data_IF_744005308998
#
_entry.id   IF_744005308998
#
_cell.length_a   1.000
_cell.length_b   1.000
_cell.length_c   1.000
_cell.angle_alpha   90.00
_cell.angle_beta   90.00
_cell.angle_gamma   90.00
#
_symmetry.space_group_name_H-M   'P 1'
#
loop_
_entity.id
_entity.type
_entity.pdbx_description
1 polymer ?
#
# COMPACT_ATOMS: atom_id res chain seq x y z
N UNK A 1 -11.36 22.61 -4.04
CA UNK A 1 -10.71 21.25 -4.59
C UNK A 1 -10.54 20.55 -3.67
N UNK A 2 -11.09 18.84 -3.97
CA UNK A 2 -10.94 17.69 -2.89
C UNK A 2 -10.11 17.02 -4.05
N UNK A 3 -8.66 15.96 -3.17
CA UNK A 3 -8.37 15.09 -4.01
C UNK A 3 -9.27 13.48 -3.93
N UNK A 4 -9.34 12.69 -4.82
CA UNK A 4 -10.19 11.82 -5.17
C UNK A 4 -8.83 10.17 -4.71
N UNK A 5 -8.23 9.59 -4.17
CA UNK A 5 -7.36 8.35 -4.78
C UNK A 5 -8.40 7.39 -4.96
N UNK A 6 -8.49 7.00 -6.00
CA UNK A 6 -8.99 5.46 -6.45
C UNK A 6 -8.21 4.44 -6.40
N UNK A 7 -8.82 3.41 -5.57
CA UNK A 7 -8.30 2.02 -5.37
C UNK A 7 -9.05 0.76 -5.70
N UNK A 8 -8.22 -0.49 -5.57
CA UNK A 8 -9.23 -1.55 -5.64
C UNK A 8 -10.59 -1.57 -4.59
N UNK A 9 -9.80 -3.05 -3.99
CA UNK A 9 -10.58 -3.18 -2.54
C UNK A 9 -10.38 -2.61 -1.44
N UNK A 10 -10.79 -2.87 -0.87
CA UNK A 10 -10.58 -2.87 1.26
C UNK A 10 -9.49 -3.12 0.96
N UNK A 11 -8.47 -2.01 2.03
CA UNK A 11 -6.86 -2.31 2.55
C UNK A 11 -7.17 -3.19 3.63
N UNK A 12 -6.70 -4.43 3.61
CA UNK A 12 -6.58 -5.30 4.94
C UNK A 12 -5.50 -4.95 6.41
N UNK A 13 -4.88 -4.28 5.91
CA UNK A 13 -3.49 -4.09 6.88
C UNK A 13 -2.98 -2.89 5.96
N UNK A 14 -1.56 -2.00 6.76
CA UNK A 14 -0.83 -0.87 5.98
C UNK A 14 0.22 -1.29 5.56
N UNK A 15 0.63 -1.44 4.46
CA UNK A 15 1.89 -2.00 4.03
C UNK A 15 2.14 -0.54 2.52
N UNK A 16 2.91 -0.76 1.62
CA UNK A 16 3.56 0.17 0.70
C UNK A 16 2.98 1.22 0.44
N UNK A 17 1.49 1.03 -0.48
CA UNK A 17 0.69 1.31 -0.61
C UNK A 17 -0.55 2.11 0.25
N UNK A 18 -1.04 1.75 1.48
CA UNK A 18 -1.18 1.62 2.65
C UNK A 18 -0.81 3.32 3.04
N UNK A 19 0.43 2.74 3.50
CA UNK A 19 1.51 4.27 3.68
C UNK A 19 1.55 5.26 3.33
N UNK A 20 1.48 5.04 1.78
CA UNK A 20 1.67 6.19 1.15
C UNK A 20 -0.04 6.82 0.90
N UNK A 21 -1.18 6.32 0.99
CA UNK A 21 -2.28 6.92 1.10
C UNK A 21 -2.66 7.31 2.35
N UNK A 22 -2.22 6.93 3.30
CA UNK A 22 -1.73 7.46 4.70
C UNK A 22 -1.59 8.67 4.82
N UNK A 23 -0.06 9.13 4.54
CA UNK A 23 0.65 9.97 4.03
C UNK A 23 0.10 11.16 3.32
N UNK A 24 -0.11 10.63 2.20
CA UNK A 24 -1.50 11.42 1.04
C UNK A 24 -2.02 12.06 1.72
N UNK A 25 -3.14 11.11 2.55
CA UNK A 25 -4.13 12.05 3.42
C UNK A 25 -4.04 13.02 4.54
N UNK A 26 -2.64 12.76 5.20
CA UNK A 26 -1.96 13.98 6.23
C UNK A 26 -1.86 15.08 5.79
N UNK A 27 -1.03 14.86 4.22
CA UNK A 27 -0.52 16.52 4.00
C UNK A 27 -1.74 16.41 3.17
N UNK A 28 -3.15 16.35 2.93
CA UNK A 28 -3.49 17.27 2.19
C UNK A 28 -4.49 18.24 3.48
N UNK A 29 -4.76 16.98 4.41
CA UNK A 29 -5.30 18.02 5.94
C UNK A 29 -4.64 18.99 6.30
N UNK A 30 -3.30 18.84 6.32
CA UNK A 30 -2.49 20.41 6.33
C UNK A 30 -2.56 21.67 5.34
N UNK A 31 -2.58 20.90 4.10
CA UNK A 31 -3.40 21.91 3.08
C UNK A 31 -4.69 22.37 3.32
N UNK A 32 -5.68 22.05 3.70
CA UNK A 32 -6.63 22.28 4.37
C UNK A 32 -7.21 22.15 2.86
N UNK A 33 -7.26 20.58 2.48
CA UNK A 33 -7.61 19.69 0.61
C UNK A 33 -8.45 18.37 1.46
N UNK A 34 -9.80 18.42 1.02
CA UNK A 34 -10.16 16.90 1.63
C UNK A 34 -9.75 16.21 0.88
N UNK A 35 -8.76 15.16 1.46
CA UNK A 35 -8.58 13.78 0.59
C UNK A 35 -9.87 12.62 0.72
N UNK A 36 -10.12 11.90 -0.37
CA UNK A 36 -11.08 10.75 -0.23
C UNK A 36 -10.42 9.77 -0.52
N UNK A 37 -10.50 8.77 -0.30
CA UNK A 37 -9.86 7.42 -0.61
C UNK A 37 -11.53 6.21 -1.19
N UNK A 38 -11.55 6.03 -2.98
CA UNK A 38 -12.55 5.71 -3.32
C UNK A 38 -12.22 4.45 -3.40
N UNK A 39 -12.92 2.90 -3.11
CA UNK A 39 -12.43 1.71 -3.56
C UNK A 39 -13.74 1.68 -4.51
N UNK A 40 -13.48 0.78 -5.32
CA UNK A 40 -14.20 0.14 -6.31
C UNK A 40 -14.18 -1.01 -6.96
N UNK A 41 -13.72 -2.34 -6.07
CA UNK A 41 -14.27 -3.08 -5.95
C UNK A 41 -14.33 -4.50 -4.98
N UNK A 42 -15.05 -5.61 -5.00
CA UNK A 42 -14.89 -6.15 -4.11
C UNK A 42 -13.99 -7.60 -3.27
N UNK A 43 -12.83 -7.19 -3.26
CA UNK A 43 -11.67 -7.62 -2.87
C UNK A 43 -11.36 -7.49 -1.40
N UNK A 44 -11.01 -8.70 -0.73
CA UNK A 44 -10.85 -8.58 0.60
C UNK A 44 -12.06 -7.65 1.53
N UNK A 45 -12.97 -8.96 1.82
CA UNK A 45 -13.94 -8.52 2.45
C UNK A 45 -13.64 -8.93 3.70
N UNK A 46 -14.79 -7.96 4.74
CA UNK A 46 -14.67 -7.86 6.13
C UNK A 46 -16.19 -7.46 6.79
N UNK A 47 -15.62 -8.05 7.65
CA UNK A 47 -16.84 -8.02 8.80
C UNK A 47 -17.54 -6.76 8.71
N UNK A 48 -16.53 -5.75 8.96
CA UNK A 48 -16.76 -4.37 8.80
C UNK A 48 -16.13 -3.42 8.22
N UNK A 49 -16.16 -3.32 6.94
CA UNK A 49 -15.66 -2.13 6.24
C UNK A 49 -15.09 -0.89 6.57
N UNK A 50 -15.85 -0.42 7.31
CA UNK A 50 -15.98 1.10 7.80
C UNK A 50 -15.39 0.81 9.05
N UNK A 51 -15.35 -0.03 10.12
CA UNK A 51 -14.32 0.21 11.53
C UNK A 51 -13.02 -0.44 11.06
N UNK A 52 -12.96 -1.41 10.00
CA UNK A 52 -11.20 -2.02 9.33
C UNK A 52 -10.70 -0.02 8.98
N UNK A 53 -11.36 0.49 8.37
CA UNK A 53 -10.36 1.39 7.33
C UNK A 53 -10.71 2.35 8.67
N UNK A 54 -11.59 2.92 9.39
CA UNK A 54 -11.22 3.95 10.31
C UNK A 54 -10.32 3.28 11.49
N UNK A 55 -10.06 1.65 11.68
CA UNK A 55 -8.53 1.35 12.70
C UNK A 55 -7.51 1.47 12.20
N UNK A 56 -7.25 1.49 10.61
CA UNK A 56 -6.34 1.90 10.12
C UNK A 56 -6.14 3.36 9.92
N UNK A 57 -6.66 4.52 10.03
CA UNK A 57 -6.03 5.82 10.10
C UNK A 57 -7.09 6.34 8.32
N UNK A 58 -7.97 5.64 8.21
CA UNK A 58 -8.86 6.68 7.32
C UNK A 58 -9.89 7.12 7.43
N UNK A 59 -9.91 8.61 7.10
CA UNK A 59 -10.87 9.22 7.77
C UNK A 59 -12.15 9.45 6.66
N UNK A 60 -12.00 9.57 5.18
CA UNK A 60 -12.46 10.01 4.48
C UNK A 60 -12.42 9.51 3.13
N UNK A 61 -13.58 7.78 3.08
CA UNK A 61 -13.78 6.64 2.44
C UNK A 61 -15.51 6.26 1.74
N UNK A 62 -14.91 5.68 0.75
CA UNK A 62 -16.37 5.52 0.06
C UNK A 62 -16.25 4.59 -0.72
N UNK A 63 -17.31 3.51 -0.76
CA UNK A 63 -16.99 2.28 -1.61
C UNK A 63 -18.19 1.96 -3.02
N UNK A 64 -17.93 2.24 -3.80
CA UNK A 64 -18.61 2.31 -5.08
C UNK A 64 -20.02 1.29 -5.06
N UNK A 65 -19.53 0.52 -4.56
CA UNK A 65 -20.86 -0.92 -4.75
C UNK A 65 -21.45 -0.76 -2.98
N UNK A 66 -20.79 -0.89 -2.04
CA UNK A 66 -21.25 -0.86 -0.61
C UNK A 66 -22.46 0.21 -0.54
N UNK A 67 -21.52 1.26 -0.37
CA UNK A 67 -21.98 2.72 -0.25
C UNK A 67 -23.33 3.32 -0.91
N UNK A 68 -24.03 2.17 -1.69
CA UNK A 68 -25.24 2.16 -2.68
C UNK A 68 -26.65 1.66 -1.49
N UNK A 69 -25.95 1.13 -0.53
CA UNK A 69 -26.96 0.47 0.56
C UNK A 69 -27.01 1.39 1.91
N UNK A 70 -27.99 1.46 2.26
CA UNK A 70 -28.24 2.15 3.54
C UNK A 70 -28.22 1.44 4.87
N UNK A 71 -27.56 0.17 4.53
CA UNK A 71 -26.91 -0.47 5.74
C UNK A 71 -25.01 -0.56 5.45
N UNK A 72 -24.81 0.12 4.90
CA UNK A 72 -23.35 0.25 4.48
C UNK A 72 -22.43 0.68 5.46
N UNK A 73 -23.15 1.24 6.70
CA UNK A 73 -22.62 2.45 7.19
C UNK A 73 -23.44 1.79 8.69
N UNK A 74 -23.99 0.75 9.13
CA UNK A 74 -24.66 0.46 9.62
C UNK A 74 -23.77 -0.31 10.84
N UNK A 75 -23.54 -0.23 11.70
CA UNK A 75 -22.95 -1.19 12.65
C UNK A 75 -23.62 -2.43 13.23
N UNK A 76 -21.96 -3.51 13.04
CA UNK A 76 -22.67 -5.05 12.96
C UNK A 76 -23.89 -5.22 14.86
N UNK A 77 -25.01 -5.53 14.22
CA UNK A 77 -25.71 -5.74 16.25
C UNK A 77 -26.56 -6.94 15.67
N UNK A 78 -26.54 -8.12 14.79
CA UNK A 78 -26.70 -9.61 14.95
C UNK A 78 -26.49 -10.15 15.93
N UNK A 79 -27.21 -10.82 16.16
CA UNK A 79 -26.39 -11.94 17.90
C UNK A 79 -25.89 -13.12 17.41
N UNK A 80 -25.34 -13.87 18.31
CA UNK A 80 -24.92 -15.11 18.22
C UNK A 80 -26.27 -16.35 18.27
N UNK A 81 -27.07 -15.87 18.74
CA UNK A 81 -28.51 -16.80 18.39
C UNK A 81 -29.22 -17.09 17.43
N UNK A 82 -28.93 -15.99 16.34
CA UNK A 82 -29.45 -16.63 15.05
C UNK A 82 -28.28 -17.16 14.58
N UNK A 83 -27.32 -17.40 14.46
CA UNK A 83 -26.45 -18.53 14.24
C UNK A 83 -27.44 -20.36 14.25
N UNK A 84 -28.16 -20.77 14.97
CA UNK A 84 -28.75 -21.66 15.87
C UNK A 84 -29.74 -21.96 14.82
N UNK A 85 -30.18 -21.27 13.86
CA UNK A 85 -31.17 -20.71 12.66
C UNK A 85 -30.60 -21.24 11.16
N UNK A 86 -29.36 -21.48 11.22
CA UNK A 86 -28.61 -21.46 9.94
C UNK A 86 -27.96 -22.78 10.29
N UNK A 87 -28.49 -23.37 8.51
CA UNK A 87 -27.51 -24.68 8.23
C UNK A 87 -26.14 -24.93 7.32
N UNK A 88 -25.25 -26.11 7.55
CA UNK A 88 -24.42 -26.03 6.53
C UNK A 88 -23.18 -24.74 6.28
N UNK A 89 -23.20 -24.06 8.37
CA UNK A 89 -22.29 -22.87 8.24
C UNK A 89 -21.14 -23.94 8.52
N UNK A 90 -19.80 -23.36 7.74
CA UNK A 90 -18.44 -23.68 8.11
C UNK A 90 -17.72 -23.13 8.82
N UNK A 91 -18.01 -21.42 8.46
CA UNK A 91 -16.97 -20.46 9.68
C UNK A 91 -17.85 -19.42 9.92
N UNK A 92 -17.50 -18.75 11.11
CA UNK A 92 -18.16 -17.40 11.10
C UNK A 92 -17.21 -16.95 11.46
N UNK A 93 -17.07 -15.50 11.21
CA UNK A 93 -16.04 -14.28 11.90
C UNK A 93 -17.26 -13.26 12.63
N UNK A 94 -17.01 -12.89 13.88
CA UNK A 94 -17.08 -11.87 15.06
C UNK A 94 -16.71 -11.01 14.67
N UNK A 95 -17.72 -9.50 14.77
CA UNK A 95 -16.73 -8.61 15.59
C UNK A 95 -16.06 -8.57 16.78
N UNK A 96 -15.36 -6.94 17.28
CA UNK A 96 -14.68 -7.16 18.25
C UNK A 96 -15.52 -7.22 19.15
N UNK A 97 -17.10 -6.95 19.46
CA UNK A 97 -17.69 -6.49 20.20
C UNK A 97 -18.92 -8.01 20.51
N UNK A 98 -18.41 -8.63 19.29
CA UNK A 98 -19.28 -10.47 19.24
C UNK A 98 -19.99 -10.32 18.71
N UNK A 99 -20.73 -9.49 18.14
CA UNK A 99 -21.55 -9.69 17.12
C UNK A 99 -21.48 -10.57 15.78
N UNK A 100 -21.85 -11.34 14.63
CA UNK A 100 -21.93 -12.12 13.62
C UNK A 100 -21.53 -10.77 12.55
N UNK A 101 -20.78 -11.08 12.18
CA UNK A 101 -20.17 -10.38 11.60
C UNK A 101 -20.13 -11.09 9.42
N UNK A 102 -19.14 -11.86 9.26
CA UNK A 102 -19.10 -12.63 8.40
C UNK A 102 -20.00 -14.51 8.45
N UNK A 103 -20.78 -14.79 7.71
CA UNK A 103 -21.12 -16.29 7.97
C UNK A 103 -20.59 -16.61 6.63
N UNK A 104 -19.70 -18.04 6.33
CA UNK A 104 -19.33 -18.92 5.03
C UNK A 104 -19.51 -20.07 5.47
N UNK A 105 -20.52 -20.23 4.15
CA UNK A 105 -21.35 -21.90 3.93
C UNK A 105 -20.24 -22.54 3.29
N UNK A 106 -20.46 -24.49 3.25
CA UNK A 106 -20.09 -25.39 2.79
C UNK A 106 -20.07 -25.28 1.13
N UNK A 107 -21.44 -24.10 0.50
CA UNK A 107 -21.29 -24.20 -1.12
C UNK A 107 -20.71 -23.11 -1.02
N UNK A 108 -19.76 -22.27 -0.92
CA UNK A 108 -19.30 -21.19 -0.98
C UNK A 108 -19.59 -20.01 -0.86
N UNK A 109 -20.49 -19.70 -0.25
CA UNK A 109 -21.66 -19.01 -0.01
C UNK A 109 -20.83 -17.91 1.50
N UNK A 110 -21.00 -16.40 0.92
CA UNK A 110 -20.66 -15.91 2.37
C UNK A 110 -21.53 -14.80 2.44
N UNK A 111 -22.08 -14.39 3.81
CA UNK A 111 -22.84 -13.52 4.32
C UNK A 111 -21.99 -12.57 5.29
N UNK A 112 -22.62 -11.28 4.80
CA UNK A 112 -22.20 -10.01 5.55
C UNK A 112 -23.62 -9.60 6.36
N UNK A 113 -23.35 -9.32 7.75
CA UNK A 113 -24.68 -9.39 8.61
C UNK A 113 -24.27 -7.61 9.18
N UNK A 114 -24.58 -7.02 9.06
CA UNK A 114 -24.55 -5.39 9.64
C UNK A 114 -25.91 -5.57 10.91
N UNK A 115 -27.25 -4.72 10.61
CA UNK A 115 -28.34 -5.12 11.67
C UNK A 115 -29.02 -6.08 10.82
N UNK A 116 -29.09 -6.28 9.33
CA UNK A 116 -29.39 -7.45 8.88
C UNK A 116 -28.66 -8.21 7.79
N UNK A 117 -28.93 -8.77 7.24
CA UNK A 117 -28.24 -8.91 5.71
C UNK A 117 -27.89 -7.79 4.85
N UNK A 118 -26.52 -7.58 4.91
CA UNK A 118 -26.04 -6.67 3.64
C UNK A 118 -25.84 -7.00 2.54
N UNK A 119 -24.84 -7.83 2.62
CA UNK A 119 -24.89 -8.86 1.03
C UNK A 119 -24.23 -10.58 1.24
N UNK A 120 -24.72 -10.87 0.34
CA UNK A 120 -24.14 -11.98 -0.06
C UNK A 120 -23.52 -12.23 -0.85
N UNK A 121 -22.76 -13.19 -1.45
CA UNK A 121 -21.39 -13.43 -2.55
C UNK A 121 -21.28 -14.94 -2.68
N UNK A 122 -21.47 -15.65 -3.63
CA UNK A 122 -20.79 -17.18 -3.71
C UNK A 122 -19.43 -17.04 -5.00
N UNK A 123 -18.82 -17.19 -4.05
CA UNK A 123 -17.12 -17.58 -4.46
C UNK A 123 -16.90 -18.62 -5.50
N UNK A 124 -17.78 -19.78 -5.75
CA UNK A 124 -17.76 -20.71 -6.91
C UNK A 124 -18.49 -20.40 -7.93
N UNK A 125 -19.68 -19.51 -8.19
CA UNK A 125 -20.54 -18.51 -8.76
C UNK A 125 -20.30 -17.44 -9.40
N UNK A 126 -19.38 -16.83 -8.87
CA UNK A 126 -18.93 -15.75 -8.77
C UNK A 126 -20.45 -14.98 -8.46
N UNK A 127 -21.29 -15.21 -8.18
CA UNK A 127 -22.36 -13.77 -7.81
C UNK A 127 -22.20 -13.32 -6.50
N UNK A 128 -22.91 -11.62 -7.01
CA UNK A 128 -22.94 -10.95 -5.79
C UNK A 128 -24.59 -10.25 -5.52
N UNK A 129 -24.93 -10.44 -4.77
CA UNK A 129 -26.32 -9.61 -4.16
C UNK A 129 -26.17 -8.58 -3.07
N UNK A 130 -26.51 -7.29 -3.20
CA UNK A 130 -26.22 -6.22 -2.27
C UNK A 130 -27.54 -6.07 -1.81
N UNK A 131 -27.95 -5.65 -0.15
CA UNK A 131 -29.19 -6.00 0.38
C UNK A 131 -29.12 -4.24 1.01
N UNK A 132 -30.16 -3.53 0.90
CA UNK A 132 -30.53 -2.78 1.95
C UNK A 132 -31.87 -2.96 2.62
N UNK A 133 -32.25 -1.83 3.54
CA UNK A 133 -33.42 -1.99 4.54
C UNK A 133 -34.93 -2.65 3.82
N UNK A 134 -34.99 -2.48 3.01
CA UNK A 134 -36.44 -2.84 2.05
C UNK A 134 -36.17 -4.29 1.05
N UNK A 135 -34.79 -4.36 0.78
CA UNK A 135 -34.90 -5.76 0.09
C UNK A 135 -33.56 -5.43 -1.17
N UNK A 136 -33.77 -6.22 -1.72
CA UNK A 136 -32.94 -6.50 -2.85
C UNK A 136 -32.32 -4.61 -3.09
N UNK A 137 -30.82 -4.38 -3.63
CA UNK A 137 -30.61 -3.39 -4.28
C UNK A 137 -30.29 -3.51 -5.50
N UNK A 138 -29.00 -4.50 -5.36
CA UNK A 138 -28.20 -4.65 -7.13
C UNK A 138 -27.65 -6.44 -6.85
N UNK A 139 -28.15 -6.69 -8.02
CA UNK A 139 -27.27 -8.33 -7.94
C UNK A 139 -26.28 -8.17 -9.20
N UNK A 140 -25.05 -8.94 -8.71
CA UNK A 140 -23.83 -8.91 -9.85
C UNK A 140 -22.94 -10.41 -10.00
N UNK A 141 -22.49 -9.99 -11.26
CA UNK A 141 -21.50 -11.59 -11.11
C UNK A 141 -20.17 -10.34 -11.06
N UNK A 142 -19.17 -11.12 -10.27
CA UNK A 142 -17.89 -10.68 -9.79
C UNK A 142 -16.63 -11.40 -10.81
N UNK A 143 -17.21 -11.77 -11.80
CA UNK A 143 -15.83 -13.12 -12.77
C UNK A 143 -14.88 -11.96 -13.27
N UNK A 144 -13.51 -12.67 -12.93
CA UNK A 144 -12.07 -11.65 -13.75
C UNK A 144 -12.28 -10.37 -14.51
N UNK A 145 -13.22 -10.77 -15.85
CA UNK A 145 -13.07 -9.75 -16.73
C UNK A 145 -14.32 -8.49 -16.94
N UNK A 146 -15.21 -9.17 -16.38
CA UNK A 146 -16.35 -7.87 -16.67
C UNK A 146 -17.80 -8.21 -15.50
N UNK A 147 -17.11 -7.13 -14.31
CA UNK A 147 -18.10 -7.08 -13.20
C UNK A 147 -19.44 -6.18 -14.14
N UNK A 148 -20.71 -7.33 -13.88
CA UNK A 148 -21.94 -6.63 -14.30
C UNK A 148 -22.64 -6.88 -12.94
N UNK A 149 -23.18 -5.05 -12.72
CA UNK A 149 -24.28 -5.19 -11.81
C UNK A 149 -25.34 -4.82 -12.22
N UNK A 150 -27.15 -5.63 -11.81
CA UNK A 150 -27.88 -4.92 -11.99
C UNK A 150 -28.67 -4.12 -10.94
N UNK A 151 -29.33 -3.36 -11.20
CA UNK A 151 -30.09 -2.51 -10.43
C UNK A 151 -31.25 -3.15 -9.98
N UNK A 152 -32.07 -3.94 -8.92
CA UNK A 152 -33.48 -4.67 -9.32
C UNK A 152 -34.48 -3.71 -8.98
N UNK A 153 -34.51 -2.45 -8.74
CA UNK A 153 -35.08 -1.62 -8.63
C UNK A 153 -35.62 -0.70 -10.60
N UNK A 154 -34.41 -0.27 -11.10
CA UNK A 154 -34.26 0.51 -12.43
C UNK A 154 -34.33 -0.86 -13.81
N UNK A 155 -34.07 -1.72 -13.28
CA UNK A 155 -33.50 -2.95 -14.12
C UNK A 155 -32.21 -2.74 -15.14
N UNK A 156 -31.58 -1.88 -14.73
CA UNK A 156 -30.30 -1.16 -15.10
C UNK A 156 -28.69 -1.51 -14.82
N UNK A 157 -28.18 -2.13 -15.72
CA UNK A 157 -26.53 -3.02 -16.16
C UNK A 157 -26.08 -1.77 -16.21
N UNK A 158 -24.78 -1.60 -15.16
CA UNK A 158 -23.71 -1.51 -14.96
C UNK A 158 -22.30 -2.12 -15.05
N UNK A 159 -21.13 -1.36 -15.61
CA UNK A 159 -20.23 -2.16 -15.02
C UNK A 159 -19.56 -1.88 -14.16
N UNK A 160 -18.81 -2.19 -13.43
CA UNK A 160 -17.93 -1.54 -11.87
C UNK A 160 -17.55 -0.22 -12.31
N UNK A 161 -16.81 -0.25 -13.93
CA UNK A 161 -16.57 1.27 -13.94
C UNK A 161 -17.34 2.42 -14.37
N UNK A 162 -18.40 1.75 -15.03
CA UNK A 162 -19.96 2.81 -15.37
C UNK A 162 -20.10 3.12 -13.71
N UNK A 163 -20.75 2.40 -12.78
CA UNK A 163 -20.89 2.83 -11.11
C UNK A 163 -19.82 3.52 -10.70
N UNK A 164 -18.47 3.93 -11.22
CA UNK A 164 -17.20 4.68 -10.63
C UNK A 164 -17.31 5.35 -11.07
N UNK A 165 -17.75 5.59 -12.49
CA UNK A 165 -17.71 6.99 -13.17
C UNK A 165 -19.19 7.92 -12.45
N UNK A 166 -20.26 7.42 -12.33
CA UNK A 166 -21.52 7.73 -11.90
C UNK A 166 -21.29 8.20 -10.41
N UNK A 167 -20.67 7.93 -9.77
CA UNK A 167 -20.30 7.93 -8.66
C UNK A 167 -18.92 9.74 -8.58
N UNK A 168 -18.09 8.99 -9.07
CA UNK A 168 -17.37 10.52 -9.46
C UNK A 168 -17.86 11.58 -10.25
N UNK A 169 -18.85 11.42 -11.15
CA UNK A 169 -19.71 12.28 -11.67
C UNK A 169 -20.67 13.12 -10.46
N UNK A 170 -21.08 12.28 -9.51
CA UNK A 170 -22.01 12.90 -8.67
C UNK A 170 -21.62 13.76 -7.69
N UNK A 171 -20.40 13.27 -7.22
CA UNK A 171 -19.58 13.67 -5.83
C UNK A 171 -18.39 14.48 -6.20
N UNK A 172 -18.18 15.35 -7.43
CA UNK A 172 -16.75 15.64 -7.79
C UNK A 172 -17.18 16.62 -8.94
N UNK A 173 -16.27 17.75 -8.70
CA UNK A 173 -16.21 19.45 -9.78
C UNK A 173 -15.31 19.33 -10.90
N UNK A 174 -15.15 19.87 -11.70
CA UNK A 174 -14.19 19.68 -12.84
C UNK A 174 -12.84 20.14 -12.21
N UNK A 175 -12.69 21.23 -10.89
CA UNK A 175 -12.11 21.65 -10.02
C UNK A 175 -10.74 20.17 -8.94
N UNK A 176 -11.59 19.19 -9.19
CA UNK A 176 -11.72 18.71 -8.24
C UNK A 176 -10.05 17.32 -8.80
N UNK A 177 -9.26 17.08 -8.02
CA UNK A 177 -8.01 16.07 -8.55
C UNK A 177 -8.30 14.45 -8.27
N UNK A 178 -7.95 13.72 -9.30
CA UNK A 178 -7.99 12.02 -8.64
C UNK A 178 -6.76 11.75 -9.30
N UNK A 179 -6.32 10.67 -8.00
CA UNK A 179 -4.87 9.87 -8.56
C UNK A 179 -5.35 8.53 -8.25
N UNK A 180 -5.14 7.70 -9.23
CA UNK A 180 -4.69 6.22 -9.44
C UNK A 180 -3.69 5.73 -8.67
N UNK A 181 -3.81 5.29 -7.58
CA UNK A 181 -2.60 4.39 -7.34
C UNK A 181 -1.79 3.07 -8.08
N UNK A 182 -2.21 2.84 -8.65
CA UNK A 182 -2.10 1.55 -9.71
C UNK A 182 -2.91 1.20 -11.42
N UNK A 183 -1.47 2.06 -11.79
CA UNK A 183 -1.79 2.09 -13.49
C UNK A 183 -1.56 0.23 -13.87
N UNK A 184 -3.33 -0.28 -13.45
CA UNK A 184 -3.22 -1.70 -14.64
C UNK A 184 -4.15 -1.14 -15.77
N UNK A 185 -5.43 -1.36 -15.62
CA UNK A 185 -6.11 -1.79 -16.88
C UNK A 185 -7.45 -0.10 -16.48
N UNK A 186 -7.44 0.36 -15.05
CA UNK A 186 -7.76 1.53 -14.90
C UNK A 186 -8.00 2.74 -15.43
N UNK A 187 -7.11 3.22 -15.53
CA UNK A 187 -7.09 5.02 -16.97
C UNK A 187 -7.67 4.39 -18.26
N UNK A 188 -7.87 3.27 -18.80
CA UNK A 188 -8.94 3.00 -19.98
C UNK A 188 -9.92 2.98 -19.92
N UNK A 189 -10.06 2.13 -18.53
CA UNK A 189 -11.69 2.22 -18.52
C UNK A 189 -12.39 3.58 -18.09
N UNK A 190 -11.84 4.37 -17.25
CA UNK A 190 -11.99 5.73 -16.79
C UNK A 190 -11.78 6.30 -17.84
N UNK A 191 -11.06 6.22 -18.75
CA UNK A 191 -10.74 7.38 -19.88
C UNK A 191 -11.91 8.07 -20.61
N UNK A 192 -13.48 7.76 -21.13
CA UNK A 192 -14.32 8.26 -21.63
C UNK A 192 -14.49 9.21 -20.22
N UNK A 193 -14.77 8.99 -19.20
CA UNK A 193 -15.15 9.87 -18.02
C UNK A 193 -14.44 10.93 -17.99
N UNK A 194 -13.18 10.88 -17.64
CA UNK A 194 -11.81 12.30 -17.67
C UNK A 194 -11.76 12.99 -19.12
N UNK A 195 -12.01 12.40 -20.03
CA UNK A 195 -11.87 13.16 -21.31
C UNK A 195 -13.47 14.08 -21.43
N UNK A 196 -14.81 13.37 -21.34
CA UNK A 196 -16.08 13.78 -21.60
C UNK A 196 -15.87 14.85 -20.79
N UNK A 197 -15.81 14.83 -19.38
CA UNK A 197 -15.85 15.87 -18.00
C UNK A 197 -14.50 16.59 -17.41
N UNK A 198 -13.84 16.84 -18.74
CA UNK A 198 -12.68 17.41 -18.38
C UNK A 198 -11.96 17.66 -16.82
N UNK A 199 -11.99 16.42 -16.13
CA UNK A 199 -11.52 16.29 -15.19
C UNK A 199 -9.73 15.69 -15.53
N UNK A 200 -9.18 16.43 -14.48
CA UNK A 200 -8.00 15.97 -14.26
C UNK A 200 -7.32 14.44 -13.37
N UNK A 201 -6.84 13.46 -14.21
CA UNK A 201 -6.31 12.53 -13.84
C UNK A 201 -5.03 12.82 -13.31
N UNK A 202 -4.31 12.08 -12.24
CA UNK A 202 -3.26 11.78 -11.75
C UNK A 202 -2.99 10.41 -11.54
N UNK A 203 -1.87 10.05 -12.61
CA UNK A 203 -1.82 8.10 -12.65
C UNK A 203 -0.25 8.12 -11.59
N UNK A 204 -0.74 7.73 -10.68
CA UNK A 204 0.51 7.42 -9.76
C UNK A 204 1.03 6.38 -10.10
N UNK A 205 2.20 5.77 -10.45
CA UNK A 205 3.06 4.75 -10.94
C UNK A 205 4.13 4.61 -9.41
N UNK A 206 4.06 3.07 -8.77
CA UNK A 206 4.85 3.07 -8.50
C UNK A 206 6.09 1.81 -8.94
N UNK A 207 6.63 2.05 -10.01
CA UNK A 207 7.42 1.52 -10.76
C UNK A 207 8.48 1.79 -10.82
N UNK A 208 9.76 1.17 -10.84
CA UNK A 208 10.58 1.90 -11.71
C UNK A 208 11.20 1.23 -13.14
N UNK A 209 10.25 0.27 -13.50
CA UNK A 209 10.47 -0.12 -14.94
C UNK A 209 8.99 0.08 -15.67
N UNK A 210 8.51 0.87 -16.52
CA UNK A 210 7.27 1.20 -17.29
C UNK A 210 7.16 -0.17 -18.61
N UNK A 211 6.47 -0.82 -18.66
CA UNK A 211 6.07 -1.57 -20.02
C UNK A 211 5.71 -0.52 -20.68
N UNK A 212 6.20 -1.00 -22.20
CA UNK A 212 6.13 0.04 -23.26
C UNK A 212 4.48 0.30 -23.21
N UNK A 213 3.55 -0.37 -22.70
CA UNK A 213 2.27 0.04 -22.90
C UNK A 213 1.79 0.60 -21.70
N UNK A 214 2.51 0.88 -20.70
CA UNK A 214 2.26 1.68 -19.40
C UNK A 214 2.94 3.28 -20.00
N UNK A 215 4.04 3.21 -20.34
CA UNK A 215 4.50 4.68 -21.38
C UNK A 215 3.82 5.28 -22.07
N UNK A 216 2.89 4.51 -22.67
CA UNK A 216 2.01 5.13 -23.75
C UNK A 216 0.49 5.60 -23.67
N UNK A 217 0.20 5.11 -21.84
CA UNK A 217 -0.69 5.54 -21.57
C UNK A 217 -0.24 6.77 -20.60
N UNK A 218 0.46 6.64 -19.88
CA UNK A 218 1.37 7.77 -19.55
C UNK A 218 1.27 9.14 -20.53
N UNK A 219 2.08 9.12 -21.36
CA UNK A 219 2.04 9.84 -22.06
C UNK A 219 1.08 11.04 -22.71
N UNK A 220 0.06 9.92 -23.12
CA UNK A 220 -1.01 10.17 -24.40
C UNK A 220 -2.12 10.62 -22.97
N UNK A 221 -2.64 10.31 -21.94
CA UNK A 221 -3.77 10.65 -20.79
C UNK A 221 -3.78 10.94 -20.07
N UNK A 222 -2.82 11.27 -19.25
CA UNK A 222 -2.74 11.67 -17.97
C UNK A 222 -1.79 12.71 -17.47
N UNK A 223 -1.67 13.38 -16.53
CA UNK A 223 -0.35 13.70 -15.69
C UNK A 223 -0.38 13.23 -14.99
N UNK A 224 1.13 12.20 -14.73
CA UNK A 224 2.13 11.42 -14.18
C UNK A 224 2.73 11.99 -13.53
N UNK A 225 2.23 11.02 -12.28
CA UNK A 225 3.17 11.10 -11.17
C UNK A 225 3.64 9.77 -11.13
N UNK A 226 5.15 9.53 -10.47
CA UNK A 226 5.88 8.95 -10.11
C UNK A 226 6.68 8.80 -8.91
N UNK A 227 6.66 7.56 -7.96
CA UNK A 227 7.04 7.53 -6.88
C UNK A 227 8.53 7.34 -6.50
N UNK A 228 8.95 6.99 -8.00
CA UNK A 228 10.60 6.64 -8.15
C UNK A 228 11.21 7.92 -8.68
N UNK A 229 12.13 8.78 -7.58
CA UNK A 229 12.98 9.75 -7.97
C UNK A 229 14.35 9.94 -9.59
N UNK A 230 14.43 8.05 -9.69
CA UNK A 230 15.28 7.07 -10.99
C UNK A 230 14.13 7.82 -12.48
N UNK A 231 12.91 7.56 -12.26
CA UNK A 231 12.12 7.58 -13.19
C UNK A 231 11.93 9.45 -13.86
N UNK A 232 11.45 10.07 -12.65
CA UNK A 232 11.49 11.58 -13.16
C UNK A 232 13.28 12.09 -13.74
N UNK A 233 14.41 11.38 -13.01
CA UNK A 233 15.70 11.84 -13.95
C UNK A 233 15.88 10.78 -14.74
N UNK A 234 15.00 9.72 -15.23
CA UNK A 234 15.12 9.20 -16.77
C UNK A 234 13.97 10.03 -17.86
N UNK A 235 13.19 10.37 -17.52
CA UNK A 235 12.22 10.72 -18.40
C UNK A 235 12.21 12.04 -18.56
N UNK A 236 12.75 12.92 -17.59
CA UNK A 236 12.61 14.24 -17.38
C UNK A 236 11.32 15.14 -16.61
N UNK A 237 11.45 16.04 -16.08
CA UNK A 237 9.95 16.86 -15.19
C UNK A 237 9.33 17.04 -16.05
N UNK A 238 9.34 17.25 -17.49
CA UNK A 238 8.50 17.52 -18.47
C UNK A 238 7.69 16.45 -19.00
N UNK A 239 7.81 14.95 -18.22
CA UNK A 239 7.00 14.17 -18.97
C UNK A 239 6.48 13.28 -17.63
N UNK A 240 7.32 13.44 -16.46
CA UNK A 240 6.52 12.65 -15.20
C UNK A 240 6.97 13.36 -14.35
N UNK A 241 6.28 13.37 -12.74
CA UNK A 241 6.23 14.57 -11.73
C UNK A 241 7.04 13.72 -10.71
N UNK A 242 7.69 13.43 -10.19
CA UNK A 242 8.12 12.97 -8.25
C UNK A 242 7.09 13.40 -7.35
N UNK A 243 6.25 12.22 -6.76
CA UNK A 243 6.22 12.64 -5.28
C UNK A 243 6.40 11.99 -4.92
N UNK A 244 7.54 11.88 -3.78
CA UNK A 244 7.57 10.92 -2.71
C UNK A 244 6.45 10.33 -1.79
N UNK A 245 6.45 8.99 -2.42
CA UNK A 245 5.02 8.26 -1.34
C UNK A 245 4.95 8.32 0.13
N UNK A 246 5.88 8.96 0.81
CA UNK A 246 6.31 8.99 2.11
C UNK A 246 6.88 10.16 2.51
N UNK A 247 6.62 10.50 3.77
CA UNK A 247 7.47 11.62 4.40
C UNK A 247 8.07 11.28 5.48
N UNK A 248 8.87 12.17 6.30
CA UNK A 248 9.71 12.07 7.37
C UNK A 248 9.68 12.97 8.13
N UNK A 249 9.05 13.06 9.30
CA UNK A 249 9.21 14.31 10.15
C UNK A 249 11.00 14.51 10.77
N UNK A 250 11.28 14.28 10.68
CA UNK A 250 12.90 14.51 11.46
C UNK A 250 13.68 13.45 11.11
N UNK A 251 14.97 13.95 10.55
CA UNK A 251 16.02 12.93 10.00
C UNK A 251 17.01 13.56 11.45
N UNK A 252 17.28 12.14 11.71
CA UNK A 252 18.57 12.26 13.12
C UNK A 252 19.70 11.90 12.30
N UNK A 253 20.73 12.48 13.07
CA UNK A 253 22.27 12.35 12.58
C UNK A 253 23.61 11.30 13.51
N UNK A 254 23.70 10.57 13.36
CA UNK A 254 24.21 10.15 14.48
C UNK A 254 25.95 9.55 13.61
N UNK A 255 26.25 9.15 14.76
CA UNK A 255 28.09 8.49 14.37
C UNK A 255 28.50 7.29 15.17
N UNK A 256 29.06 6.45 14.82
CA UNK A 256 29.24 5.33 15.25
C UNK A 256 30.44 4.58 15.16
N UNK A 257 31.12 4.19 16.60
CA UNK A 257 32.27 3.49 16.61
C UNK A 257 32.35 2.41 15.78
N UNK A 258 31.32 1.18 15.49
CA UNK A 258 30.90 0.33 14.82
C UNK A 258 30.01 0.22 14.65
N UNK A 259 29.64 -0.65 13.55
CA UNK A 259 28.28 -1.37 13.23
C UNK A 259 28.10 -2.67 13.54
N UNK A 260 27.66 -2.91 14.04
CA UNK A 260 27.15 -4.81 14.00
C UNK A 260 25.75 -4.98 14.40
N UNK A 261 25.16 -4.00 14.96
CA UNK A 261 23.70 -4.21 15.01
C UNK A 261 22.88 -3.82 14.09
N UNK A 262 22.07 -4.86 13.01
CA UNK A 262 21.71 -4.57 11.96
C UNK A 262 20.37 -4.52 11.95
N UNK A 263 19.23 -4.11 11.09
CA UNK A 263 17.98 -4.53 10.92
C UNK A 263 17.63 -4.81 9.02
N UNK A 264 17.02 -5.51 8.99
CA UNK A 264 16.15 -5.41 7.51
C UNK A 264 14.24 -5.65 7.54
N UNK A 265 13.85 -4.70 6.68
CA UNK A 265 12.28 -4.64 7.30
C UNK A 265 11.69 -4.65 6.06
N UNK A 266 10.90 -5.58 5.79
CA UNK A 266 9.53 -6.10 4.92
C UNK A 266 8.93 -7.07 4.39
N UNK A 267 7.85 -7.39 3.95
CA UNK A 267 7.45 -8.82 3.41
C UNK A 267 8.45 -9.30 2.70
N UNK A 268 9.60 -10.35 3.19
CA UNK A 268 10.28 -11.23 2.64
C UNK A 268 10.26 -11.68 1.12
N UNK A 269 9.38 -11.07 0.27
CA UNK A 269 8.85 -12.06 -0.98
C UNK A 269 10.77 -12.05 -1.46
N UNK A 270 10.73 -12.86 -2.87
CA UNK A 270 11.85 -13.48 -3.44
C UNK A 270 12.47 -11.81 -4.17
N UNK A 271 11.42 -10.94 -4.08
CA UNK A 271 12.07 -9.51 -4.59
C UNK A 271 13.04 -8.96 -3.32
N UNK A 272 12.83 -9.38 -2.16
CA UNK A 272 13.43 -8.83 -0.97
C UNK A 272 14.42 -9.61 -0.79
N UNK A 273 14.89 -10.68 -1.31
CA UNK A 273 16.35 -11.67 -1.32
C UNK A 273 17.07 -11.36 0.08
N UNK A 274 16.08 -11.68 0.92
CA UNK A 274 16.41 -11.91 2.68
C UNK A 274 16.78 -12.80 2.89
N UNK A 275 17.34 -14.10 2.05
CA UNK A 275 18.10 -15.27 1.84
C UNK A 275 19.44 -15.01 1.88
N UNK A 276 19.77 -13.83 1.31
CA UNK A 276 21.12 -13.36 0.70
C UNK A 276 21.30 -12.65 2.38
N UNK A 277 20.85 -11.78 2.73
CA UNK A 277 21.13 -11.21 4.00
C UNK A 277 21.38 -12.31 5.14
N UNK A 278 20.44 -13.30 5.37
CA UNK A 278 20.64 -14.24 6.26
C UNK A 278 21.98 -15.40 5.74
N UNK A 279 22.35 -15.58 5.25
CA UNK A 279 23.58 -16.28 4.42
C UNK A 279 24.70 -15.02 4.88
N UNK A 280 24.45 -13.99 4.42
CA UNK A 280 26.13 -13.22 4.91
C UNK A 280 25.68 -12.94 6.65
N UNK A 281 25.15 -13.29 7.28
CA UNK A 281 24.90 -13.21 8.93
C UNK A 281 25.69 -14.66 9.00
N UNK A 282 25.14 -15.32 8.27
CA UNK A 282 26.22 -16.68 8.88
C UNK A 282 27.54 -16.76 9.07
N UNK A 283 28.31 -15.76 7.79
CA UNK A 283 29.56 -15.62 7.65
C UNK A 283 30.18 -14.80 8.48
N UNK A 284 29.25 -13.53 9.25
CA UNK A 284 29.71 -12.38 10.09
C UNK A 284 28.91 -12.72 11.63
N UNK A 285 29.44 -13.67 12.13
CA UNK A 285 28.61 -13.97 13.49
C UNK A 285 29.24 -13.04 14.97
N UNK A 286 29.60 -12.17 14.85
CA UNK A 286 29.72 -11.04 15.46
C UNK A 286 29.24 -9.89 15.25
N UNK A 287 28.44 -10.14 13.90
CA UNK A 287 27.26 -8.86 13.71
C UNK A 287 25.92 -9.10 13.85
N UNK A 288 25.11 -8.85 14.85
CA UNK A 288 23.91 -9.29 14.22
C UNK A 288 22.18 -8.74 13.56
N UNK A 289 21.75 -9.36 13.13
CA UNK A 289 20.68 -9.30 12.65
C UNK A 289 19.13 -8.73 12.55
N UNK A 290 18.10 -8.40 12.75
CA UNK A 290 16.66 -8.17 13.25
C UNK A 290 16.22 -7.87 12.01
N UNK A 291 14.90 -9.48 11.81
CA UNK A 291 14.25 -9.58 10.80
C UNK A 291 12.97 -8.84 11.26
N UNK A 292 12.66 -7.76 10.61
CA UNK A 292 11.05 -7.36 10.63
C UNK A 292 9.86 -7.52 9.46
N UNK A 293 8.57 -8.44 9.97
CA UNK A 293 7.90 -8.38 8.80
C UNK A 293 7.50 -10.00 8.55
N UNK A 294 7.84 -10.43 7.48
CA UNK A 294 8.01 -12.03 7.39
C UNK A 294 9.08 -12.90 7.06
N UNK A 295 9.31 -14.08 7.29
CA UNK A 295 10.80 -15.06 6.93
C UNK A 295 10.57 -15.21 5.21
N UNK A 296 10.99 -15.33 4.64
CA UNK A 296 11.28 -15.75 3.06
C UNK A 296 10.42 -17.03 3.01
N UNK A 297 9.93 -17.60 2.45
CA UNK A 297 9.03 -18.59 2.10
C UNK A 297 9.52 -20.10 2.26
N UNK A 298 8.93 -21.12 2.96
CA UNK A 298 9.30 -22.01 3.45
C UNK A 298 10.57 -22.01 4.26
N UNK A 299 10.58 -21.10 5.03
CA UNK A 299 12.37 -20.82 6.20
C UNK A 299 11.07 -20.81 7.55
N UNK A 300 11.51 -20.88 8.67
CA UNK A 300 11.27 -21.41 9.55
C UNK A 300 12.48 -20.47 11.11
N UNK A 301 11.89 -20.41 11.55
CA UNK A 301 13.22 -19.16 12.85
C UNK A 301 14.38 -20.86 13.29
N UNK A 302 13.84 -21.59 13.57
CA UNK A 302 14.86 -22.74 13.56
C UNK A 302 15.97 -23.03 12.73
N UNK A 303 15.94 -22.66 11.66
CA UNK A 303 17.08 -22.63 10.60
C UNK A 303 17.53 -21.33 10.47
N UNK A 304 17.43 -20.40 11.38
CA UNK A 304 18.39 -18.87 11.69
C UNK A 304 19.56 -19.11 12.16
N UNK A 305 20.67 -18.43 11.73
CA UNK A 305 22.02 -18.66 12.28
C UNK A 305 21.87 -18.14 13.79
N UNK A 306 22.62 -17.92 14.97
CA UNK A 306 22.27 -17.84 16.12
C UNK A 306 22.44 -16.25 15.98
N UNK A 307 22.68 -15.62 15.52
CA UNK A 307 23.15 -13.59 15.51
C UNK A 307 22.12 -13.60 14.71
N UNK A 308 21.02 -14.13 13.90
CA UNK A 308 19.88 -13.71 13.58
C UNK A 308 18.51 -13.87 14.20
N UNK A 309 17.86 -12.74 14.35
CA UNK A 309 16.91 -12.74 15.38
C UNK A 309 15.35 -12.26 14.03
N UNK A 310 14.46 -13.10 14.48
CA UNK A 310 13.45 -12.94 13.88
C UNK A 310 12.03 -12.15 15.01
N UNK A 311 11.94 -10.79 14.80
CA UNK A 311 11.30 -9.80 14.79
C UNK A 311 9.40 -10.12 15.38
N UNK A 312 9.10 -10.64 13.82
CA UNK A 312 7.78 -10.66 12.87
C UNK A 312 7.51 -9.24 12.61
N UNK A 313 6.31 -9.27 12.34
CA UNK A 313 5.29 -8.26 11.96
C UNK A 313 5.11 -6.93 13.17
N UNK A 314 5.80 -5.38 13.27
CA UNK A 314 5.26 -5.01 14.22
C UNK A 314 5.04 -4.06 13.51
N UNK A 315 4.08 -2.98 14.17
CA UNK A 315 3.54 -1.19 14.25
C UNK A 315 4.16 -0.29 13.38
N UNK A 316 5.23 -0.51 14.25
CA UNK A 316 6.48 0.68 14.10
C UNK A 316 7.35 -0.31 14.16
N UNK A 317 8.58 -0.28 12.82
CA UNK A 317 9.93 -0.48 13.32
C UNK A 317 11.11 -0.12 14.33
N UNK A 318 11.28 -0.36 15.49
CA UNK A 318 12.05 0.69 16.51
C UNK A 318 13.82 0.77 15.60
N UNK A 319 13.51 1.51 15.18
CA UNK A 319 15.26 1.67 13.69
C UNK A 319 15.96 1.97 15.22
N UNK A 320 15.53 3.31 16.50
CA UNK A 320 16.52 3.76 17.30
C UNK A 320 17.09 2.90 17.96
N UNK A 321 16.70 0.95 17.89
CA UNK A 321 17.56 -0.04 18.42
C UNK A 321 18.58 -0.32 17.94
N UNK A 322 18.80 0.01 16.15
CA UNK A 322 19.92 -0.50 15.40
C UNK A 322 20.70 0.61 15.28
N UNK A 323 22.16 -0.10 14.75
CA UNK A 323 23.26 0.57 14.23
C UNK A 323 23.14 0.87 12.78
N UNK A 324 22.47 0.08 11.78
CA UNK A 324 22.42 -0.15 10.25
C UNK A 324 21.13 -0.96 10.14
N UNK A 325 20.89 -0.63 8.86
CA UNK A 325 19.44 -0.94 8.03
C UNK A 325 20.56 -1.60 6.73
N UNK A 326 19.88 -2.98 6.33
CA UNK A 326 20.17 -3.50 5.33
C UNK A 326 19.31 -3.62 4.43
N UNK A 327 19.57 -3.46 2.82
CA UNK A 327 18.49 -3.52 2.06
C UNK A 327 19.48 -4.85 1.06
N UNK A 328 18.66 -6.31 0.93
CA UNK A 328 19.06 -6.99 -0.09
C UNK A 328 18.07 -6.82 -1.77
N UNK A 329 17.24 -6.47 -1.31
CA UNK A 329 16.09 -5.85 -2.81
C UNK A 329 16.43 -5.30 -4.29
N UNK A 330 15.69 -6.80 -4.78
CA UNK A 330 15.87 -6.47 -6.30
C UNK A 330 15.44 -5.57 -7.28
N UNK A 331 14.20 -4.86 -6.41
CA UNK A 331 13.69 -3.79 -7.17
C UNK A 331 13.25 -3.33 -5.81
N UNK A 332 12.97 -2.01 -6.21
CA UNK A 332 11.97 -0.74 -5.24
C UNK A 332 11.85 0.23 -6.06
N UNK A 333 10.74 0.59 -6.14
CA UNK A 333 10.52 1.77 -6.55
C UNK A 333 11.08 3.20 -5.63
N UNK A 334 10.82 3.22 -4.27
CA UNK A 334 10.97 4.07 -3.16
C UNK A 334 11.79 3.50 -2.42
N UNK A 335 11.76 2.70 -2.06
CA UNK A 335 12.01 2.05 -0.62
C UNK A 335 12.18 2.67 0.67
N UNK A 336 10.63 2.83 1.37
CA UNK A 336 9.77 3.35 2.39
C UNK A 336 10.90 2.92 3.25
N UNK A 337 10.91 1.73 3.73
CA UNK A 337 11.80 1.06 4.98
C UNK A 337 13.23 1.64 4.56
N UNK A 338 14.40 1.99 3.55
CA UNK A 338 15.31 2.18 3.74
C UNK A 338 15.29 3.83 3.95
N UNK A 339 14.53 4.94 3.58
CA UNK A 339 14.12 6.22 3.87
C UNK A 339 13.59 6.53 5.43
N UNK A 340 12.93 5.39 6.26
CA UNK A 340 12.48 5.49 7.75
C UNK A 340 13.77 5.30 7.97
N UNK A 341 14.33 4.59 8.45
CA UNK A 341 16.03 4.27 8.70
C UNK A 341 16.96 4.97 7.84
N UNK A 342 17.24 5.31 7.59
CA UNK A 342 18.14 6.99 7.38
C UNK A 342 17.51 8.38 7.94
N UNK A 343 16.00 8.33 8.09
CA UNK A 343 15.68 8.97 9.22
C UNK A 343 15.78 9.13 10.39
N UNK A 344 16.05 7.85 10.61
CA UNK A 344 16.27 7.38 12.22
C UNK A 344 17.78 7.16 12.37
N UNK A 345 18.27 7.49 11.76
CA UNK A 345 19.70 7.34 12.19
C UNK A 345 21.04 6.71 11.51
N UNK A 346 20.43 5.36 10.87
CA UNK A 346 20.96 4.47 11.14
C UNK A 346 22.14 4.81 9.37
N UNK A 347 23.11 3.34 9.52
CA UNK A 347 24.30 3.47 8.63
C UNK A 347 23.19 2.47 7.45
N UNK A 348 23.18 2.84 6.14
CA UNK A 348 22.42 2.59 5.18
C UNK A 348 22.99 1.23 4.33
N UNK A 349 23.40 0.29 4.05
CA UNK A 349 24.23 -0.37 3.34
C UNK A 349 22.66 -1.43 1.81
N UNK A 350 22.98 -1.17 0.76
CA UNK A 350 21.99 -1.26 0.31
C UNK A 350 22.43 -2.32 -0.80
N UNK A 351 21.57 -3.36 -1.63
CA UNK A 351 21.93 -3.81 -2.66
C UNK A 351 21.84 -3.21 -4.09
N UNK A 352 22.68 -2.56 -4.36
CA UNK A 352 23.83 -1.89 -6.41
C UNK A 352 22.51 -2.55 -7.14
N UNK A 353 21.84 -3.95 -7.32
CA UNK A 353 20.86 -4.45 -8.26
C UNK A 353 19.41 -3.29 -8.54
N UNK A 354 19.07 -2.76 -7.65
CA UNK A 354 18.06 -1.98 -7.49
C UNK A 354 18.61 -0.38 -7.50
N UNK A 355 17.66 -0.07 -8.31
CA UNK A 355 17.48 1.71 -9.09
C UNK A 355 17.55 2.13 -7.94
N UNK A 356 16.55 2.39 -6.95
CA UNK A 356 15.91 3.59 -5.79
C UNK A 356 17.57 3.76 -5.02
N UNK A 357 18.08 2.22 -4.54
CA UNK A 357 19.45 1.80 -3.91
C UNK A 357 20.35 2.96 -4.53
N UNK A 358 20.74 3.10 -5.65
CA UNK A 358 21.97 3.00 -6.16
C UNK A 358 21.41 5.10 -6.42
N UNK A 359 20.55 5.01 -6.38
CA UNK A 359 20.32 6.79 -6.50
C UNK A 359 20.61 7.06 -4.80
N UNK A 360 20.28 6.94 -3.99
CA UNK A 360 20.65 7.40 -2.52
C UNK A 360 21.70 7.50 -2.61
N UNK A 361 22.54 5.75 -2.87
CA UNK A 361 23.81 6.04 -2.62
C UNK A 361 24.96 7.34 -3.45
N UNK A 362 23.86 7.97 -4.68
CA UNK A 362 24.46 8.55 -5.57
C UNK A 362 24.62 10.00 -4.75
N UNK A 363 23.36 10.09 -3.98
CA UNK A 363 22.66 11.66 -3.60
C UNK A 363 23.45 11.67 -2.17
N UNK A 364 23.62 10.82 -1.26
CA UNK A 364 24.65 10.85 0.03
C UNK A 364 25.72 9.80 0.11
N UNK A 365 27.03 10.55 0.51
CA UNK A 365 27.75 9.83 0.40
C UNK A 365 28.42 8.77 1.42
N UNK A 366 27.17 8.74 2.74
CA UNK A 366 27.22 7.55 3.44
C UNK A 366 26.17 6.57 3.41
N UNK A 367 26.15 6.59 2.37
CA UNK A 367 25.33 5.33 1.88
C UNK A 367 25.81 4.64 0.62
N UNK A 368 25.94 3.01 1.32
CA UNK A 368 26.72 1.84 0.70
C UNK A 368 26.36 1.23 -0.32
N UNK A 369 26.42 0.53 -1.35
CA UNK A 369 25.93 -0.76 -1.90
C UNK A 369 26.81 -1.77 -1.98
N UNK A 370 26.30 -2.87 -2.62
CA UNK A 370 26.97 -4.19 -2.46
C UNK A 370 26.43 -4.88 -3.68
N UNK A 371 27.08 -5.79 -4.40
CA UNK A 371 27.02 -6.37 -5.37
C UNK A 371 26.50 -7.84 -5.65
N UNK A 372 27.47 -8.49 -4.31
CA UNK A 372 27.36 -10.03 -3.98
C UNK A 372 27.66 -10.47 -2.89
N UNK A 373 26.80 -11.47 -2.50
CA UNK A 373 27.37 -11.81 -1.25
C UNK A 373 28.38 -12.18 -1.06
N UNK A 374 29.92 -12.23 -0.93
CA UNK A 374 31.41 -12.02 -1.03
C UNK A 374 31.50 -10.38 -0.39
N UNK A 375 31.01 -8.98 -1.55
CA UNK A 375 31.19 -8.00 -1.31
C UNK A 375 30.27 -7.32 0.36
N UNK A 376 29.11 -7.93 0.49
CA UNK A 376 28.04 -7.83 1.30
C UNK A 376 29.19 -8.17 3.01
N UNK A 377 29.55 -9.40 2.89
CA UNK A 377 30.30 -9.84 4.08
C UNK A 377 31.34 -9.09 4.40
N UNK A 378 32.25 -8.66 3.01
CA UNK A 378 33.32 -7.75 3.15
C UNK A 378 32.96 -6.43 3.65
N UNK A 379 31.68 -6.12 3.69
CA UNK A 379 31.66 -4.71 4.00
C UNK A 379 30.76 -5.00 5.36
N UNK A 380 30.40 -6.24 5.87
CA UNK A 380 29.89 -6.30 7.04
C UNK A 380 30.81 -6.53 8.14
N UNK A 381 32.18 -7.22 7.66
CA UNK A 381 33.31 -7.18 8.63
C UNK A 381 34.28 -5.59 8.74
N UNK A 382 34.25 -4.66 7.42
CA UNK A 382 34.70 -3.60 7.80
C UNK A 382 33.96 -2.83 8.89
N UNK A 383 32.54 -2.73 8.67
CA UNK A 383 32.18 -2.10 9.75
C UNK A 383 31.96 -2.40 11.09
N UNK A 384 32.63 -3.75 11.57
CA UNK A 384 32.90 -4.01 12.79
C UNK A 384 34.80 -3.12 13.48
N UNK A 385 35.17 -2.71 12.58
CA UNK A 385 36.42 -2.05 12.74
C UNK A 385 36.16 -0.88 13.21
N UNK A 386 37.07 -0.29 14.53
CA UNK A 386 36.55 0.86 15.30
C UNK A 386 37.47 1.85 14.50
N UNK A 387 36.43 2.63 13.90
CA UNK A 387 36.60 4.35 13.40
C UNK A 387 34.77 4.77 13.38
N UNK A 388 35.13 6.07 12.42
CA UNK A 388 33.68 6.82 12.52
C UNK A 388 33.42 5.98 11.31
N UNK A 389 31.61 5.80 11.92
CA UNK A 389 30.24 5.83 10.70
C UNK A 389 29.77 6.69 10.57
N UNK A 390 29.19 7.59 9.75
CA UNK A 390 28.14 8.48 9.66
C UNK A 390 26.65 7.96 9.16
N UNK A 391 25.78 8.05 9.90
CA UNK A 391 24.74 7.89 9.54
C UNK A 391 24.21 8.17 8.09
N UNK A 392 23.62 7.41 7.19
CA UNK A 392 23.02 7.77 5.96
C UNK A 392 22.18 8.71 6.21
N UNK A 393 22.10 10.27 5.45
CA UNK A 393 21.00 11.39 5.30
C UNK A 393 20.27 11.48 4.44
N UNK A 394 20.14 10.42 3.67
CA UNK A 394 19.46 10.64 1.65
C UNK A 394 18.08 11.22 2.08
N UNK A 395 17.35 11.06 3.54
CA UNK A 395 16.25 11.16 3.99
C UNK A 395 15.67 12.42 4.29
N UNK A 396 16.32 13.64 4.39
CA UNK A 396 16.52 14.67 4.28
C UNK A 396 16.09 15.27 3.35
N UNK A 397 15.93 14.33 2.04
CA UNK A 397 14.85 14.98 0.98
C UNK A 397 13.31 14.79 0.98
N UNK A 398 13.42 14.03 2.13
CA UNK A 398 11.65 13.96 2.04
C UNK A 398 11.15 13.78 3.29
N UNK A 399 12.23 15.47 4.21
CA UNK A 399 10.98 15.49 4.97
C UNK A 399 9.33 16.32 4.81
N UNK A 400 8.84 16.29 5.84
CA UNK A 400 7.67 16.65 5.52
C UNK A 400 7.19 18.14 4.59
N UNK A 401 7.35 18.93 5.37
CA UNK A 401 7.67 20.54 4.48
C UNK A 401 8.48 20.04 2.98
N UNK A 402 9.25 19.63 2.78
CA UNK A 402 9.66 19.28 1.04
C UNK A 402 8.50 18.68 0.20
N UNK A 403 8.33 17.44 1.04
CA UNK A 403 6.72 16.34 0.34
C UNK A 403 5.67 17.58 0.26
N UNK A 404 5.45 17.74 1.31
CA UNK A 404 4.38 18.83 1.13
C UNK A 404 4.11 19.89 0.16
N UNK A 405 5.45 20.78 0.01
CA UNK A 405 5.63 21.31 -1.27
C UNK A 405 5.63 21.01 -2.15
N UNK A 406 6.20 19.88 -2.84
CA UNK A 406 6.08 18.91 -3.93
C UNK A 406 4.33 18.95 -4.25
N UNK A 407 4.08 18.25 -3.85
CA UNK A 407 2.20 18.19 -3.69
C UNK A 407 1.43 19.33 -3.96
N UNK A 408 1.57 20.22 -3.03
CA UNK A 408 1.11 21.64 -3.77
C UNK A 408 1.48 22.36 -4.78
N UNK A 409 2.75 22.29 -5.36
CA UNK A 409 3.23 22.36 -6.72
C UNK A 409 2.40 21.14 -7.57
N UNK A 410 2.15 19.96 -7.36
CA UNK A 410 1.23 19.37 -8.85
C UNK A 410 -0.37 19.52 -8.39
N UNK A 411 -0.47 19.80 -7.38
CA UNK A 411 -1.61 20.12 -7.38
C UNK A 411 -2.53 21.55 -7.97
N UNK A 412 -1.65 22.33 -8.09
CA UNK A 412 -1.55 23.61 -8.35
C UNK A 412 -1.21 24.03 -9.97
N UNK A 413 -0.69 22.93 -10.77
CA UNK A 413 -0.41 23.51 -12.04
C UNK A 413 -1.65 22.30 -12.57
#
# INVERSE_FOLDING_TARGET
MRVFTIKEGIPSSIYGFESSQLARQSLMQELGIEHRLVMTNLKNIVPNFVEQLEQLGFQHFYHVIFDLSDLARVRPSVSKDFLTSLERVKKVEYTKEGYVGLVYYEDGTIECYTSQLFYRMNVFSNTFTLYGTKGVILEGDFSEKYHDYHFVETGEHYSQWQLVSLYLAEHSTPQDKFIIDMIHEYPLQLRKFFQNTKRELLAYTHYNILAPFMKFVLQNWCTNIVASPVLEERLGSDAVRFLPPVYVEKVRKQTYETVTDWCIVGNMTIIKNCELAIEAFRQVPQSCLTIYGTLPEGMTEDQLPKNVTYAGFVNSVPYEKHQGYLSCSYSECFANSAVEASASGLVCLLSHTDLAHIYYAKVCRYTNTFRSLDELVEMLKDYQEKREYYSSSFAEKYTKEKVKSLYEKVLNE
#
